data_IF_147531078272
#
_entry.id   IF_147531078272
#
_cell.length_a   1.000
_cell.length_b   1.000
_cell.length_c   1.000
_cell.angle_alpha   90.00
_cell.angle_beta   90.00
_cell.angle_gamma   90.00
#
_symmetry.space_group_name_H-M   'P 1'
#
loop_
_entity.id
_entity.type
_entity.pdbx_description
1 polymer ?
#
# COMPACT_ATOMS: atom_id res chain seq x y z
N UNK A 1 7.01 9.45 12.25
CA UNK A 1 6.87 10.70 12.09
C UNK A 1 5.54 11.13 11.47
N UNK A 2 5.25 12.16 12.02
CA UNK A 2 4.19 13.10 11.12
C UNK A 2 4.20 13.18 10.38
N UNK A 3 4.92 13.83 9.55
CA UNK A 3 5.57 13.82 8.32
C UNK A 3 5.05 12.47 7.03
N UNK A 4 5.37 11.71 7.66
CA UNK A 4 5.29 10.17 7.21
C UNK A 4 4.05 10.13 6.62
N UNK A 5 3.49 10.12 8.26
CA UNK A 5 1.64 9.77 7.84
C UNK A 5 1.23 11.06 7.06
N UNK A 6 1.58 12.13 7.30
CA UNK A 6 1.03 13.38 6.53
C UNK A 6 1.22 12.90 4.69
N UNK A 7 2.67 12.16 4.19
CA UNK A 7 3.01 11.91 2.96
C UNK A 7 1.98 11.08 2.72
N UNK A 8 1.84 9.97 3.39
CA UNK A 8 0.81 8.38 2.67
C UNK A 8 -0.65 9.11 2.32
N UNK A 9 -1.34 9.54 3.38
CA UNK A 9 -2.82 11.08 3.55
C UNK A 9 -2.77 11.72 2.35
N UNK A 10 -1.67 12.57 1.90
CA UNK A 10 -1.79 13.43 0.49
C UNK A 10 -1.95 12.08 -0.60
N UNK A 11 -1.28 11.08 -0.89
CA UNK A 11 -1.74 9.64 -2.08
C UNK A 11 -2.25 8.78 -1.51
N UNK A 12 -3.51 8.97 -0.53
CA UNK A 12 -4.57 8.11 -0.24
C UNK A 12 -5.38 7.58 -1.71
N UNK A 13 -5.71 8.69 -2.05
CA UNK A 13 -6.75 7.77 -3.56
C UNK A 13 -6.10 8.77 -4.45
N UNK A 14 -4.51 8.77 -4.60
CA UNK A 14 -4.11 8.67 -5.95
C UNK A 14 -3.35 7.59 -5.75
N UNK A 15 -4.04 6.39 -7.08
CA UNK A 15 -3.64 5.10 -6.67
C UNK A 15 -2.71 4.96 -8.12
N UNK A 16 -1.49 4.93 -7.91
CA UNK A 16 -0.42 4.65 -9.31
C UNK A 16 -0.69 3.08 -9.86
N UNK A 17 -2.03 3.02 -10.37
CA UNK A 17 -2.10 1.23 -10.37
C UNK A 17 -1.16 0.55 -11.56
N UNK A 18 -0.55 1.22 -12.55
CA UNK A 18 0.31 0.60 -13.48
C UNK A 18 1.53 0.33 -12.91
N UNK A 19 2.12 1.08 -11.54
CA UNK A 19 2.97 0.06 -10.79
C UNK A 19 2.78 -0.87 -9.99
N UNK A 20 1.92 -0.89 -9.40
CA UNK A 20 0.57 -1.86 -8.72
C UNK A 20 0.98 -3.47 -9.81
N UNK A 21 0.77 -3.18 -10.89
CA UNK A 21 -0.15 -4.45 -11.77
C UNK A 21 1.76 -4.62 -12.10
N UNK A 22 2.83 -3.77 -12.48
CA UNK A 22 4.20 -4.20 -13.02
C UNK A 22 4.54 -5.36 -12.04
N UNK A 23 4.58 -4.70 -10.82
CA UNK A 23 5.16 -5.40 -9.69
C UNK A 23 4.21 -6.63 -8.99
N UNK A 24 2.81 -6.71 -9.24
CA UNK A 24 2.44 -8.19 -9.06
C UNK A 24 2.38 -9.11 -10.31
N UNK A 25 2.81 -8.58 -11.43
CA UNK A 25 3.35 -9.76 -12.34
C UNK A 25 4.58 -10.44 -12.34
N UNK A 26 5.83 -9.44 -11.36
CA UNK A 26 7.03 -9.96 -11.09
C UNK A 26 6.45 -10.70 -9.47
N UNK A 27 5.52 -10.41 -8.36
CA UNK A 27 5.92 -10.94 -7.24
C UNK A 27 4.46 -12.27 -6.99
N UNK A 28 3.74 -11.59 -7.64
CA UNK A 28 2.37 -12.73 -8.27
C UNK A 28 1.97 -12.26 -6.57
N UNK A 29 1.70 -11.29 -5.80
CA UNK A 29 0.65 -10.94 -5.17
C UNK A 29 0.22 -9.61 -5.36
N UNK A 30 -0.38 -9.74 -5.09
CA UNK A 30 -1.91 -8.20 -5.61
C UNK A 30 -1.32 -7.22 -4.00
N UNK A 31 -1.44 -7.70 -2.80
CA UNK A 31 -1.48 -6.63 -1.56
C UNK A 31 -0.03 -6.63 -1.81
N UNK A 32 1.02 -7.10 -1.98
CA UNK A 32 2.49 -6.92 -1.65
C UNK A 32 3.12 -5.58 -3.05
N UNK A 33 2.27 -6.32 -4.14
CA UNK A 33 2.24 -5.13 -5.23
C UNK A 33 1.71 -3.80 -4.75
N UNK A 34 0.57 -3.65 -4.22
CA UNK A 34 -0.15 -1.95 -3.99
C UNK A 34 0.91 -1.52 -2.60
N UNK A 35 1.26 -2.40 -1.46
CA UNK A 35 2.35 -1.95 -0.39
C UNK A 35 3.80 -1.56 -1.17
N UNK A 36 4.05 -2.22 -2.41
CA UNK A 36 5.55 -1.54 -3.20
C UNK A 36 4.88 -0.44 -4.02
N UNK A 37 3.96 -0.20 -4.53
CA UNK A 37 3.49 1.17 -5.37
C UNK A 37 3.10 2.38 -4.63
N UNK A 38 2.64 2.05 -3.47
CA UNK A 38 2.36 3.27 -2.50
C UNK A 38 3.54 3.47 -1.84
N UNK A 39 4.46 2.47 -1.48
CA UNK A 39 5.78 3.17 -1.38
C UNK A 39 6.56 3.84 -2.18
N UNK A 40 6.67 3.59 -3.21
CA UNK A 40 7.16 4.82 -4.51
C UNK A 40 6.56 5.93 -4.44
N UNK A 41 5.48 5.83 -4.31
CA UNK A 41 4.70 7.85 -3.96
C UNK A 41 5.56 8.18 -2.66
N UNK A 42 5.49 7.25 -1.56
CA UNK A 42 5.72 7.74 -0.29
C UNK A 42 7.06 7.36 -0.10
N UNK A 43 8.04 8.02 -0.34
CA UNK A 43 9.32 7.34 0.07
C UNK A 43 9.55 7.84 0.99
N UNK A 44 8.96 8.82 2.10
CA UNK A 44 9.99 8.82 3.53
C UNK A 44 8.86 7.70 4.53
N UNK A 45 7.60 7.44 4.08
CA UNK A 45 7.00 6.63 4.53
C UNK A 45 7.26 4.77 4.51
N UNK A 46 7.50 4.20 3.16
CA UNK A 46 7.96 3.48 2.86
C UNK A 46 8.19 2.42 3.28
N UNK A 47 9.32 2.65 4.65
CA UNK A 47 10.25 1.83 5.58
C UNK A 47 8.80 0.85 7.06
N UNK A 48 8.00 1.88 7.15
CA UNK A 48 7.07 1.64 7.73
C UNK A 48 5.38 1.11 7.68
N UNK A 49 5.16 1.14 5.69
CA UNK A 49 4.18 0.93 5.42
C UNK A 49 3.85 -0.86 5.56
N UNK A 50 2.30 -0.85 6.46
CA UNK A 50 2.42 -2.61 6.63
C UNK A 50 3.06 -3.40 7.82
N UNK A 51 3.76 -2.49 8.69
CA UNK A 51 4.72 -2.61 9.60
C UNK A 51 4.29 -3.93 10.50
N UNK A 52 4.47 -4.93 10.77
CA UNK A 52 4.16 -6.21 11.68
C UNK A 52 2.82 -6.42 11.56
N UNK A 53 2.22 -6.19 10.28
CA UNK A 53 0.86 -6.85 9.67
C UNK A 53 0.92 -7.93 8.68
N UNK A 54 -0.31 -8.43 8.17
CA UNK A 54 -0.07 -9.29 7.30
C UNK A 54 -0.92 -9.05 6.44
N UNK A 55 -1.53 -9.72 5.14
CA UNK A 55 -1.99 -9.20 3.75
C UNK A 55 -3.48 -8.99 4.03
N UNK A 56 -3.63 -10.68 5.22
CA UNK A 56 -5.74 -10.15 5.58
C UNK A 56 -5.49 -9.20 6.66
N UNK A 57 -4.47 -8.64 6.80
CA UNK A 57 -5.26 -7.06 7.54
C UNK A 57 -5.79 -6.09 6.38
N UNK A 58 -5.48 -6.12 5.43
CA UNK A 58 -6.15 -5.39 4.68
C UNK A 58 -7.16 -5.92 3.75
N UNK A 59 -6.51 -7.04 3.81
CA UNK A 59 -8.02 -7.63 2.86
C UNK A 59 -8.97 -8.22 3.27
N UNK A 60 -9.11 -8.44 4.61
CA UNK A 60 -10.31 -9.45 4.75
C UNK A 60 -11.08 -8.13 6.03
N UNK A 61 -10.22 -6.84 6.62
CA UNK A 61 -10.44 -5.58 7.31
C UNK A 61 -11.63 -5.08 6.00
N UNK A 62 -10.84 -4.78 5.01
CA UNK A 62 -11.90 -4.16 3.72
C UNK A 62 -12.79 -4.76 3.45
N UNK A 63 -12.98 -6.01 3.22
CA UNK A 63 -14.02 -6.73 2.57
C UNK A 63 -15.03 -7.17 4.02
N UNK A 64 -14.78 -6.93 5.00
CA UNK A 64 -15.79 -6.26 6.14
C UNK A 64 -16.44 -5.19 6.29
N UNK A 65 -15.69 -3.77 5.22
CA UNK A 65 -16.02 -2.58 5.27
C UNK A 65 -17.26 -2.94 3.98
N UNK A 66 -16.72 -3.58 2.83
CA UNK A 66 -17.85 -3.18 1.77
C UNK A 66 -19.20 -4.07 1.99
N UNK A 67 -19.26 -5.19 2.35
CA UNK A 67 -20.50 -6.02 2.76
C UNK A 67 -21.30 -4.78 3.71
#
# INVERSE_FOLDING_TARGET
TQAQIDELKAHADDINYEVAQAREKEVRHDVMSHVYAYGVQCPNAKGIIHLGATSCYVGDNTDIIIM
#
